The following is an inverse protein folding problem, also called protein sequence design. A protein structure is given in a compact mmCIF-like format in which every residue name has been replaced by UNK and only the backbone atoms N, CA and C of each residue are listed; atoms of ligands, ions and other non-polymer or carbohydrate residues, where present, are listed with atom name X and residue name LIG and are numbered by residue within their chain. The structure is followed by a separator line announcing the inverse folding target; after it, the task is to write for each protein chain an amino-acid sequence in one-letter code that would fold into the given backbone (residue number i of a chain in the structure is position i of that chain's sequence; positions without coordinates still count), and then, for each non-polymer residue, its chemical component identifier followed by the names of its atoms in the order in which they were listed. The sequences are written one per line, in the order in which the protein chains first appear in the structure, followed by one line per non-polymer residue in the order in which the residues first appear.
data_IF_970986749350
#
_entry.id   IF_970986749350
#
_cell.length_a   1.000
_cell.length_b   1.000
_cell.length_c   1.000
_cell.angle_alpha   90.00
_cell.angle_beta   90.00
_cell.angle_gamma   90.00
#
_symmetry.space_group_name_H-M   'P 1'
#
loop_
_entity.id
_entity.type
_entity.pdbx_description
1 polymer ?
#
# COMPACT_ATOMS: atom_id res chain seq x y z
N UNK A 1 2.64 14.29 9.29
CA UNK A 1 1.76 13.45 8.74
C UNK A 1 0.66 12.84 9.51
N UNK A 2 -0.62 12.60 9.36
CA UNK A 2 -1.63 11.58 10.57
C UNK A 2 -1.51 10.77 9.44
N UNK A 3 -1.07 9.25 10.20
CA UNK A 3 -1.21 8.10 9.44
C UNK A 3 -2.21 7.06 9.63
N UNK A 4 -2.81 7.77 10.54
CA UNK A 4 -4.29 7.90 10.77
C UNK A 4 -5.11 8.06 9.65
N UNK A 5 -5.26 8.93 9.36
CA UNK A 5 -6.07 9.69 8.25
C UNK A 5 -6.19 9.33 7.14
N UNK A 6 -4.29 8.62 6.77
CA UNK A 6 -3.89 8.23 5.33
C UNK A 6 -4.56 6.66 5.61
N UNK A 7 -4.68 5.95 6.81
CA UNK A 7 -5.35 4.68 6.46
C UNK A 7 -6.63 4.82 6.15
N UNK A 8 -7.59 5.30 6.87
CA UNK A 8 -9.24 5.53 7.39
C UNK A 8 -9.28 5.64 5.32
N UNK A 9 -8.58 6.50 4.68
CA UNK A 9 -8.54 7.15 3.26
C UNK A 9 -8.31 6.16 2.55
N UNK A 10 -7.26 5.29 2.81
CA UNK A 10 -6.84 3.95 2.02
C UNK A 10 -8.13 2.95 1.91
N UNK A 11 -8.39 2.75 3.28
CA UNK A 11 -9.77 1.87 3.24
C UNK A 11 -10.76 2.38 2.82
N UNK A 12 -11.31 3.99 2.93
CA UNK A 12 -12.18 4.24 1.62
C UNK A 12 -12.39 3.92 0.63
N UNK A 13 -10.99 3.81 0.14
CA UNK A 13 -10.82 3.92 -1.44
C UNK A 13 -10.52 2.49 -2.31
N UNK A 14 -10.43 2.13 -1.02
CA UNK A 14 -10.26 0.48 -1.64
C UNK A 14 -10.56 -0.49 -2.44
N UNK A 15 -12.03 0.05 -3.01
CA UNK A 15 -13.14 -0.39 -3.43
C UNK A 15 -13.05 -0.17 -5.22
N UNK A 16 -12.29 1.21 -5.19
CA UNK A 16 -12.13 1.74 -6.26
C UNK A 16 -10.83 1.69 -7.00
N UNK A 17 -9.52 1.25 -6.11
CA UNK A 17 -7.95 0.49 -6.11
C UNK A 17 -8.86 -0.51 -6.86
N UNK A 18 -9.63 -1.43 -6.42
CA UNK A 18 -10.26 -2.63 -7.10
C UNK A 18 -10.45 -2.40 -8.25
N UNK A 19 -11.30 -1.39 -9.05
CA UNK A 19 -11.36 -1.37 -10.12
C UNK A 19 -10.46 -0.78 -11.18
N UNK A 20 -9.77 0.23 -10.29
CA UNK A 20 -9.04 0.87 -11.56
C UNK A 20 -7.32 0.47 -11.50
N UNK A 21 -6.77 -0.11 -10.92
CA UNK A 21 -5.78 -1.43 -10.56
C UNK A 21 -6.01 -3.28 -10.96
N UNK A 22 -6.97 -3.45 -11.55
CA UNK A 22 -7.62 -4.76 -11.88
C UNK A 22 -6.48 -5.64 -12.39
N UNK A 23 -5.93 -5.22 -13.35
CA UNK A 23 -4.42 -5.64 -13.53
C UNK A 23 -3.30 -5.86 -13.05
N UNK A 24 -3.25 -5.07 -11.76
CA UNK A 24 -1.75 -4.89 -10.88
C UNK A 24 -2.32 -5.32 -9.32
N UNK A 25 -3.54 -6.18 -9.22
CA UNK A 25 -4.10 -6.11 -7.99
C UNK A 25 -4.63 -7.50 -8.13
N UNK A 26 -4.66 -8.83 -6.91
CA UNK A 26 -5.49 -9.82 -6.83
C UNK A 26 -6.12 -9.83 -5.59
N UNK A 27 -7.18 -10.11 -5.46
CA UNK A 27 -8.00 -10.44 -4.34
C UNK A 27 -7.79 -11.76 -3.26
N UNK A 28 -7.44 -12.03 -2.07
CA UNK A 28 -6.73 -13.01 -1.53
C UNK A 28 -7.73 -12.66 -0.37
N UNK A 29 -8.95 -13.40 -0.09
CA UNK A 29 -9.56 -13.60 0.55
C UNK A 29 -10.43 -11.94 0.97
N UNK A 30 -10.14 -11.07 2.00
CA UNK A 30 -10.96 -9.91 2.06
C UNK A 30 -9.43 -8.99 1.69
N UNK A 31 -8.58 -9.27 2.04
CA UNK A 31 -7.31 -8.91 0.83
C UNK A 31 -6.76 -7.95 0.09
N UNK A 32 -6.87 -6.95 -0.45
CA UNK A 32 -6.25 -6.41 -2.00
C UNK A 32 -4.90 -6.30 -1.68
N UNK A 33 -4.54 -7.66 -2.83
CA UNK A 33 -2.81 -7.27 -2.98
C UNK A 33 -2.12 -6.39 -4.33
N UNK A 34 -1.68 -5.41 -3.98
CA UNK A 34 -1.16 -4.79 -5.29
C UNK A 34 0.49 -5.34 -5.10
N UNK A 35 0.58 -5.83 -6.76
CA UNK A 35 1.76 -5.90 -6.83
C UNK A 35 2.78 -4.53 -7.66
N UNK A 36 3.92 -3.94 -6.93
CA UNK A 36 4.58 -3.38 -8.20
C UNK A 36 6.22 -4.04 -8.03
N UNK A 37 6.71 -4.76 -8.42
CA UNK A 37 8.21 -5.26 -8.67
C UNK A 37 8.29 -5.86 -7.35
N UNK A 38 9.53 -5.96 -6.55
CA UNK A 38 9.52 -7.00 -5.23
C UNK A 38 8.53 -6.21 -4.33
N UNK A 39 7.96 -5.27 -4.38
CA UNK A 39 7.28 -5.02 -3.20
C UNK A 39 5.87 -4.95 -3.50
N UNK A 40 5.04 -6.09 -2.67
CA UNK A 40 3.84 -6.51 -2.38
C UNK A 40 3.11 -5.88 -1.43
N UNK A 41 1.89 -5.24 -1.32
CA UNK A 41 1.13 -3.81 -0.71
C UNK A 41 0.06 -4.47 -0.61
N UNK A 42 -0.16 -5.47 1.08
CA UNK A 42 -1.55 -5.99 0.78
C UNK A 42 -2.22 -5.04 2.19
N UNK A 43 -3.72 -4.30 1.20
CA UNK A 43 -4.70 -3.62 1.78
C UNK A 43 -5.57 -4.73 2.67
N UNK A 44 -5.76 -4.90 3.38
CA UNK A 44 -6.61 -5.52 4.78
C UNK A 44 -7.98 -4.87 4.79
N UNK A 45 -8.69 -5.37 6.02
CA UNK A 45 -9.96 -4.61 6.43
C UNK A 45 -9.84 -3.49 7.42
N UNK A 46 -8.66 -3.74 8.11
CA UNK A 46 -8.48 -2.77 9.08
C UNK A 46 -6.51 -2.45 9.11
N UNK A 47 -5.86 -2.68 7.89
CA UNK A 47 -4.05 -2.42 8.33
C UNK A 47 -3.72 -2.24 6.90
N UNK A 48 -2.45 -2.15 6.36
CA UNK A 48 -2.04 -1.83 5.33
C UNK A 48 -0.34 -2.52 5.33
N UNK A 49 -0.23 -3.44 4.92
CA UNK A 49 1.19 -4.43 4.95
C UNK A 49 1.80 -3.92 4.25
N UNK A 50 3.27 -4.03 3.87
CA UNK A 50 4.12 -3.52 3.13
C UNK A 50 4.98 -4.98 2.91
N UNK A 51 5.13 -6.10 2.01
CA UNK A 51 6.29 -7.01 1.77
C UNK A 51 7.32 -6.63 0.93
N UNK A 52 8.01 -6.95 1.31
CA UNK A 52 9.80 -6.49 0.14
C UNK A 52 10.09 -8.60 -0.11
N UNK A 53 10.51 -8.65 -0.60
CA UNK A 53 10.72 -10.00 -1.00
C UNK A 53 9.83 -11.69 -0.35
N UNK A 54 8.52 -11.42 0.40
CA UNK A 54 7.89 -12.03 1.36
C UNK A 54 8.60 -11.50 2.52
N UNK A 55 8.99 -10.54 2.91
CA UNK A 55 9.00 -10.60 4.43
C UNK A 55 8.27 -8.98 4.48
N UNK A 56 7.74 -8.60 5.86
CA UNK A 56 7.15 -7.91 6.26
C UNK A 56 8.05 -6.78 6.86
N UNK A 57 8.15 -5.42 5.68
CA UNK A 57 8.81 -4.40 5.52
C UNK A 57 8.36 -3.07 6.36
N UNK A 58 6.83 -2.96 6.34
CA UNK A 58 6.12 -1.90 6.93
C UNK A 58 4.94 -2.89 7.49
N UNK A 59 4.33 -1.88 8.23
CA UNK A 59 2.54 -2.05 8.84
C UNK A 59 2.19 -0.42 9.12
N UNK A 60 1.30 -0.55 8.21
CA UNK A 60 -0.08 0.59 8.45
C UNK A 60 -1.05 0.52 9.27
N UNK A 61 -1.68 0.71 10.19
CA UNK A 61 -2.45 0.38 11.35
C UNK A 61 -2.98 1.66 11.93
N UNK A 62 -4.27 1.59 12.68
CA UNK A 62 -4.48 2.88 13.55
C UNK A 62 -3.58 3.39 14.39
N UNK A 63 -2.49 2.42 15.44
CA UNK A 63 -1.27 2.93 15.61
C UNK A 63 -0.74 3.70 14.93
N UNK A 64 -0.12 4.05 13.87
CA UNK A 64 0.15 4.70 12.71
C UNK A 64 1.05 3.90 11.92
N UNK A 65 2.49 4.80 10.78
CA UNK A 65 2.95 3.89 10.07
C UNK A 65 4.23 3.31 11.03
N UNK A 66 4.23 1.90 10.89
CA UNK A 66 5.17 1.20 11.81
C UNK A 66 6.49 0.91 10.06
N UNK A 67 7.63 1.01 10.22
CA UNK A 67 8.83 0.13 9.11
C UNK A 67 9.96 -0.70 10.14
N UNK A 68 9.82 -1.25 9.41
CA UNK A 68 10.55 -2.86 9.79
C UNK A 68 12.04 -2.92 8.67
N UNK A 69 12.36 -2.33 7.81
CA UNK A 69 13.07 -1.96 6.66
C UNK A 69 13.34 -0.61 6.25
N UNK A 70 14.28 0.06 6.80
CA UNK A 70 14.31 1.42 6.63
C UNK A 70 14.95 1.78 4.84
N UNK A 71 15.46 0.66 4.23
CA UNK A 71 15.72 0.66 2.86
C UNK A 71 14.71 0.88 2.28
N UNK A 72 13.08 0.44 2.60
CA UNK A 72 12.16 0.08 2.10
C UNK A 72 11.34 1.68 2.60
N UNK A 73 11.80 2.42 3.55
CA UNK A 73 10.84 3.73 4.09
C UNK A 73 10.54 4.31 2.97
N UNK A 74 11.09 4.83 2.30
CA UNK A 74 10.87 5.84 1.61
C UNK A 74 9.68 5.82 0.72
N UNK A 75 10.34 4.29 -0.01
CA UNK A 75 8.75 3.57 -1.23
C UNK A 75 7.58 3.50 -0.09
N UNK A 76 7.66 3.09 0.89
CA UNK A 76 6.01 2.71 1.87
C UNK A 76 5.63 4.12 1.93
N UNK A 77 6.03 4.97 2.85
CA UNK A 77 5.50 6.31 2.52
C UNK A 77 5.38 7.06 1.46
N UNK A 78 5.80 6.35 0.05
CA UNK A 78 5.49 7.25 -0.57
C UNK A 78 3.99 6.12 -1.46
N UNK A 79 4.01 5.06 -0.95
CA UNK A 79 2.84 4.55 -1.54
C UNK A 79 1.90 4.67 -0.70
N UNK A 80 1.73 4.86 0.00
CA UNK A 80 0.79 5.58 1.93
C UNK A 80 0.24 6.45 1.09
N UNK A 81 1.37 7.73 1.11
CA UNK A 81 0.45 8.85 -0.16
C UNK A 81 -0.17 8.37 -1.08
N UNK A 82 0.17 7.86 -2.20
CA UNK A 82 -0.14 7.51 -3.56
C UNK A 82 -1.39 6.81 -3.55
N UNK A 83 -1.71 5.85 -2.07
CA UNK A 83 -3.26 5.39 -2.26
C UNK A 83 -3.82 6.16 -1.46
N UNK A 84 -3.91 7.30 -1.15
CA UNK A 84 -4.64 8.55 -0.79
C UNK A 84 -5.29 9.26 -1.85
N UNK A 85 -4.87 9.12 -2.96
CA UNK A 85 -5.15 10.44 -3.83
C UNK A 85 -5.98 9.12 -5.49
N UNK A 86 -7.18 10.20 -5.26
CA UNK A 86 -8.12 9.61 -6.44
C UNK A 86 -7.74 9.08 -7.61
N UNK A 87 -6.52 9.87 -7.80
CA UNK A 87 -5.87 9.56 -9.53
C UNK A 87 -4.51 9.38 -9.93
N UNK A 88 -4.94 8.06 -9.08
CA UNK A 88 -3.34 6.91 -9.28
C UNK A 88 -2.89 6.96 -10.82
N UNK A 89 -2.57 7.91 -11.47
CA UNK A 89 -1.92 7.46 -12.81
C UNK A 89 -0.38 7.63 -12.45
N UNK A 90 0.27 6.10 -12.02
CA UNK A 90 1.33 5.36 -12.51
C UNK A 90 2.51 6.11 -12.88
N UNK A 91 3.16 6.09 -11.30
CA UNK A 91 4.87 6.04 -11.75
C UNK A 91 5.40 4.51 -11.47
N UNK A 92 5.71 3.79 -12.55
CA UNK A 92 6.22 2.59 -12.41
C UNK A 92 7.53 3.14 -11.85
N UNK A 93 8.15 2.49 -11.27
CA UNK A 93 9.44 2.92 -10.57
C UNK A 93 10.51 2.76 -11.19
N UNK A 94 11.14 3.38 -11.79
CA UNK A 94 12.37 3.46 -12.94
C UNK A 94 13.24 2.86 -11.67
N UNK A 95 13.79 1.71 -11.76
CA UNK A 95 15.41 0.91 -11.18
C UNK A 95 16.40 2.10 -11.56
N UNK A 96 17.17 2.82 -10.99
CA UNK A 96 18.20 3.37 -10.83
C UNK A 96 19.54 2.36 -10.20
#
# INVERSE_FOLDING_TARGET
MEWQGTLRRILEVKPALRVIMRERCVERGDCLVIMDGPLEIEIGSRDVRFVVEGELAGLLSESGLEVFDEDAREEIEYWCVALTSPGFKRFTIKRK
#
